data_IF_445085030762
#
_entry.id   IF_445085030762
#
_cell.length_a   1.000
_cell.length_b   1.000
_cell.length_c   1.000
_cell.angle_alpha   90.00
_cell.angle_beta   90.00
_cell.angle_gamma   90.00
#
_symmetry.space_group_name_H-M   'P 1'
#
loop_
_entity.id
_entity.type
_entity.pdbx_description
1 polymer ?
#
# COMPACT_ATOMS: atom_id res chain seq x y z
N UNK A 1 -20.14 -4.77 7.86
CA UNK A 1 -22.03 -3.60 7.48
C UNK A 1 -21.70 -2.84 6.71
N UNK A 2 -23.21 -2.74 6.40
CA UNK A 2 -23.29 -2.56 4.77
C UNK A 2 -22.25 -1.28 4.59
N UNK A 3 -22.32 -0.21 5.24
CA UNK A 3 -21.50 1.03 5.37
C UNK A 3 -20.28 1.06 5.14
N UNK A 4 -19.52 -0.52 5.44
CA UNK A 4 -17.76 -0.17 5.10
C UNK A 4 -18.00 -0.69 3.57
N UNK A 5 -18.84 -1.76 3.49
CA UNK A 5 -18.82 -1.96 2.01
C UNK A 5 -19.16 -0.67 0.92
N UNK A 6 -19.97 0.19 1.44
CA UNK A 6 -20.35 1.01 0.24
C UNK A 6 -18.85 2.27 0.47
N UNK A 7 -18.46 2.61 1.68
CA UNK A 7 -17.50 3.03 2.00
C UNK A 7 -16.06 2.65 0.31
N UNK A 8 -15.99 1.51 0.75
CA UNK A 8 -14.77 0.67 -0.01
C UNK A 8 -15.16 0.76 -1.48
N UNK A 9 -16.71 0.42 -2.02
CA UNK A 9 -16.66 0.40 -3.13
C UNK A 9 -16.45 1.69 -3.71
N UNK A 10 -17.29 2.93 -2.93
CA UNK A 10 -16.71 4.49 -3.60
C UNK A 10 -15.51 4.81 -3.53
N UNK A 11 -14.61 3.94 -2.78
CA UNK A 11 -13.46 4.78 -2.67
C UNK A 11 -12.30 3.63 -3.93
N UNK A 12 -12.81 2.65 -4.45
CA UNK A 12 -11.74 2.04 -5.28
C UNK A 12 -12.27 2.67 -6.63
N UNK A 13 -13.56 2.75 -6.83
CA UNK A 13 -14.24 3.44 -8.09
C UNK A 13 -14.13 5.02 -8.16
N UNK A 14 -13.28 5.85 -7.32
CA UNK A 14 -12.70 7.29 -7.22
C UNK A 14 -11.38 6.20 -7.60
N UNK A 15 -10.90 5.75 -6.75
CA UNK A 15 -9.10 5.22 -7.04
C UNK A 15 -9.14 5.13 -8.55
N UNK A 16 -9.87 4.00 -9.78
CA UNK A 16 -9.86 3.95 -10.74
C UNK A 16 -10.32 4.64 -11.55
N UNK A 17 -11.22 5.81 -11.27
CA UNK A 17 -11.31 7.09 -12.37
C UNK A 17 -10.09 8.01 -12.51
N UNK A 18 -9.71 8.42 -10.70
CA UNK A 18 -8.45 9.06 -10.81
C UNK A 18 -7.38 8.62 -11.80
N UNK A 19 -7.15 7.19 -11.71
CA UNK A 19 -5.75 6.32 -12.49
C UNK A 19 -6.19 6.25 -13.92
N UNK A 20 -7.54 6.56 -14.44
CA UNK A 20 -7.93 6.63 -15.95
C UNK A 20 -8.20 7.67 -16.32
N UNK A 21 -7.54 9.18 -15.65
CA UNK A 21 -8.02 10.30 -16.42
C UNK A 21 -7.40 10.81 -16.94
N UNK A 22 -7.98 11.79 -17.94
CA UNK A 22 -7.13 11.80 -19.58
C UNK A 22 -6.49 13.03 -18.97
N UNK A 23 -7.10 14.25 -17.88
CA UNK A 23 -6.33 15.75 -17.83
C UNK A 23 -5.30 15.42 -16.91
N UNK A 24 -4.33 15.90 -16.89
CA UNK A 24 -2.78 15.91 -16.22
C UNK A 24 -3.54 16.78 -14.90
N UNK A 25 -3.10 16.07 -13.67
CA UNK A 25 -3.62 16.54 -12.75
C UNK A 25 -1.92 16.21 -11.59
N UNK A 26 -1.91 17.38 -10.98
CA UNK A 26 -0.73 16.85 -9.65
C UNK A 26 -1.51 16.91 -8.54
N UNK A 27 -1.18 15.49 -7.81
CA UNK A 27 -1.66 15.34 -6.53
C UNK A 27 -0.29 15.97 -5.55
N UNK A 28 -0.97 16.55 -4.52
CA UNK A 28 0.01 16.81 -3.25
C UNK A 28 -0.08 15.98 -2.36
N UNK A 29 0.75 15.41 -1.69
CA UNK A 29 1.20 14.69 -0.54
C UNK A 29 1.53 15.06 0.89
N UNK A 30 0.81 16.07 1.25
CA UNK A 30 1.52 17.01 2.14
C UNK A 30 1.02 16.49 3.70
N UNK A 31 1.60 15.89 4.72
CA UNK A 31 1.13 15.65 5.74
C UNK A 31 0.98 14.19 6.24
N UNK A 32 -0.27 13.30 6.69
CA UNK A 32 -0.69 11.98 6.67
C UNK A 32 -1.15 11.64 5.76
N UNK A 33 -0.68 10.88 4.69
CA UNK A 33 -1.75 10.38 3.95
C UNK A 33 -1.59 8.39 4.25
N UNK A 34 -2.71 8.30 3.96
CA UNK A 34 -3.05 6.72 3.78
C UNK A 34 -3.42 6.11 2.90
N UNK A 35 -2.90 4.77 2.21
CA UNK A 35 -3.22 4.86 0.66
C UNK A 35 -3.70 3.44 1.21
N UNK A 36 -4.64 2.84 -0.08
CA UNK A 36 -4.47 1.61 -0.75
C UNK A 36 -2.79 0.59 -1.88
N UNK A 37 -3.61 0.25 -2.75
CA UNK A 37 -2.78 -0.41 -3.65
C UNK A 37 -1.82 -1.16 -2.90
N UNK A 38 -1.60 -2.25 -2.34
CA UNK A 38 -1.01 -3.15 -1.50
C UNK A 38 -0.68 -4.11 -2.77
N UNK A 39 -1.71 -4.51 -3.36
CA UNK A 39 -1.11 -5.24 -4.49
C UNK A 39 -0.81 -4.57 -5.61
N UNK A 40 -0.28 -3.60 -5.70
CA UNK A 40 0.29 -2.89 -6.83
C UNK A 40 1.73 -2.85 -6.56
N UNK A 41 2.08 -2.72 -4.91
CA UNK A 41 3.37 -2.84 -4.74
C UNK A 41 4.53 -3.88 -5.75
N UNK A 42 5.59 -3.86 -5.88
CA UNK A 42 7.05 -4.63 -6.47
C UNK A 42 7.99 -4.53 -5.77
N UNK A 43 8.53 -5.50 -6.09
CA UNK A 43 9.95 -5.70 -5.83
C UNK A 43 10.06 -6.02 -3.90
N UNK A 44 11.52 -6.46 -3.85
CA UNK A 44 11.26 -6.20 -2.26
C UNK A 44 11.03 -5.59 -0.79
N UNK A 45 11.34 -4.30 -1.58
CA UNK A 45 11.11 -3.12 -1.14
C UNK A 45 9.56 -3.22 -0.83
N UNK A 46 8.60 -3.41 -1.27
CA UNK A 46 7.45 -3.63 -1.62
C UNK A 46 6.38 -4.45 -0.40
N UNK A 47 7.32 -6.00 -0.54
CA UNK A 47 6.84 -6.79 0.34
C UNK A 47 7.33 -6.24 1.69
N UNK A 48 8.35 -6.05 2.03
CA UNK A 48 8.81 -5.27 3.49
C UNK A 48 7.86 -4.06 3.44
N UNK A 49 7.42 -2.78 3.04
CA UNK A 49 6.53 -2.12 3.18
C UNK A 49 4.94 -2.72 3.37
N UNK A 50 4.41 -3.65 2.73
CA UNK A 50 3.45 -4.45 2.94
C UNK A 50 2.97 -4.98 3.57
N UNK A 51 4.04 -6.13 4.47
CA UNK A 51 3.88 -7.16 5.59
C UNK A 51 4.25 -5.88 6.90
N UNK A 52 5.07 -4.75 7.03
CA UNK A 52 5.59 -3.91 8.03
C UNK A 52 5.06 -2.81 8.35
N UNK A 53 4.17 -2.34 7.23
CA UNK A 53 3.54 -1.36 7.40
C UNK A 53 4.27 0.00 7.78
N UNK A 54 5.25 -0.19 7.10
CA UNK A 54 6.56 0.80 7.28
C UNK A 54 6.17 2.07 7.13
N UNK A 55 6.65 2.90 7.80
CA UNK A 55 5.70 4.43 8.05
C UNK A 55 6.86 5.47 6.70
N UNK A 56 6.18 5.71 5.48
CA UNK A 56 6.94 6.80 4.41
C UNK A 56 7.16 7.94 4.85
N UNK A 57 8.47 8.37 4.89
CA UNK A 57 8.70 9.81 4.84
C UNK A 57 9.12 9.95 3.42
N UNK A 58 10.19 10.49 3.05
CA UNK A 58 10.89 11.08 1.94
C UNK A 58 10.84 9.76 0.80
N UNK A 59 10.44 8.57 1.49
CA UNK A 59 11.05 6.82 0.80
C UNK A 59 9.93 7.33 -0.24
N UNK A 60 9.17 8.08 -0.26
CA UNK A 60 7.57 7.68 -1.30
C UNK A 60 8.09 7.97 -2.66
N UNK A 61 9.24 9.11 -2.67
CA UNK A 61 9.74 9.19 -4.10
C UNK A 61 10.90 7.73 -4.55
N UNK A 62 11.41 7.24 -4.10
CA UNK A 62 12.03 5.66 -4.24
C UNK A 62 11.51 4.82 -4.25
N UNK A 63 10.12 5.09 -3.54
CA UNK A 63 8.90 3.55 -3.78
C UNK A 63 8.29 3.77 -5.44
N UNK A 64 8.31 4.83 -5.97
CA UNK A 64 7.88 5.37 -7.10
C UNK A 64 6.19 6.03 -6.78
N UNK A 65 6.18 5.95 -5.79
CA UNK A 65 4.65 6.46 -5.01
C UNK A 65 4.44 7.77 -5.24
N UNK A 66 5.27 8.90 -5.17
CA UNK A 66 5.58 10.18 -5.62
C UNK A 66 6.59 9.82 -7.04
N UNK A 67 6.31 11.07 -7.48
CA UNK A 67 7.05 11.08 -8.89
C UNK A 67 7.92 12.30 -8.65
N UNK A 68 8.34 13.09 -7.77
CA UNK A 68 8.90 14.42 -7.67
C UNK A 68 8.50 15.00 -6.06
N UNK A 69 10.08 15.23 -5.52
CA UNK A 69 9.76 16.20 -3.88
C UNK A 69 9.82 17.45 -3.99
N UNK A 70 9.36 17.95 -2.87
CA UNK A 70 9.27 19.57 -2.92
C UNK A 70 9.53 19.98 -1.43
N UNK A 71 10.40 20.65 -0.70
CA UNK A 71 10.56 21.00 0.70
C UNK A 71 9.10 21.91 0.93
N UNK A 72 7.87 21.79 2.16
CA UNK A 72 6.91 22.27 2.04
C UNK A 72 7.39 23.26 2.64
N UNK A 73 8.71 24.09 3.04
CA UNK A 73 8.80 25.35 3.28
C UNK A 73 8.55 26.08 1.42
N UNK A 74 9.00 25.05 0.00
CA UNK A 74 8.56 25.78 -1.12
C UNK A 74 7.46 25.69 -1.66
N UNK A 75 6.05 24.94 -0.84
CA UNK A 75 5.28 24.66 -1.47
C UNK A 75 4.21 25.78 -2.05
N UNK A 76 4.14 27.17 -1.28
CA UNK A 76 3.75 28.38 -1.71
C UNK A 76 4.69 28.68 -2.75
N UNK A 77 5.80 28.20 -3.10
CA UNK A 77 6.99 28.97 -4.34
C UNK A 77 6.32 28.15 -6.05
N UNK A 78 6.19 26.53 -5.04
CA UNK A 78 6.17 25.34 -6.16
C UNK A 78 4.37 26.13 -7.11
N UNK A 79 3.14 26.41 -5.69
CA UNK A 79 1.84 26.65 -6.16
C UNK A 79 2.19 28.29 -7.26
N UNK A 80 3.10 29.22 -6.67
CA UNK A 80 3.02 30.43 -7.45
C UNK A 80 3.37 30.13 -9.03
N UNK A 81 4.51 29.68 -9.27
CA UNK A 81 5.52 29.08 -10.07
C UNK A 81 4.44 28.09 -11.41
N UNK A 82 3.93 27.33 -11.24
CA UNK A 82 2.65 26.76 -11.63
C UNK A 82 1.69 27.60 -11.89
N UNK A 83 1.32 28.70 -11.47
CA UNK A 83 0.04 29.41 -11.93
C UNK A 83 0.41 30.09 -12.43
N UNK A 84 1.79 30.79 -12.62
CA UNK A 84 2.38 31.84 -13.60
C UNK A 84 2.84 31.32 -15.14
N UNK A 85 2.50 30.15 -15.04
CA UNK A 85 3.13 29.30 -16.32
C UNK A 85 1.86 29.23 -17.88
N UNK A 86 2.37 30.09 -18.57
CA UNK A 86 1.91 30.69 -19.71
C UNK A 86 1.59 29.71 -20.93
N UNK A 87 2.34 28.54 -20.99
CA UNK A 87 2.02 27.25 -21.15
C UNK A 87 2.22 26.31 -20.69
N UNK A 88 0.88 25.42 -20.56
CA UNK A 88 1.16 24.03 -19.60
C UNK A 88 1.39 22.91 -20.71
N UNK A 89 2.83 22.59 -20.69
CA UNK A 89 3.38 21.81 -21.25
C UNK A 89 4.29 20.66 -19.99
N UNK A 90 4.09 19.81 -20.46
CA UNK A 90 4.59 18.77 -19.27
C UNK A 90 6.18 18.62 -18.84
N UNK A 91 6.74 19.32 -19.91
CA UNK A 91 8.25 19.74 -19.72
C UNK A 91 8.65 20.93 -18.70
N UNK A 92 7.49 21.88 -19.24
CA UNK A 92 7.88 23.48 -18.35
C UNK A 92 7.57 22.88 -16.70
N UNK A 93 6.18 21.75 -16.39
CA UNK A 93 5.99 21.41 -15.12
C UNK A 93 7.37 20.69 -14.50
N UNK A 94 7.43 19.41 -15.25
CA UNK A 94 8.50 19.11 -14.87
C UNK A 94 10.30 20.01 -14.58
N UNK A 95 10.22 20.85 -14.94
CA UNK A 95 11.55 21.93 -15.30
C UNK A 95 11.31 22.38 -13.42
N UNK A 96 10.14 22.80 -13.00
CA UNK A 96 9.70 23.10 -12.16
C UNK A 96 9.60 22.73 -10.89
N UNK A 97 9.37 20.65 -10.95
CA UNK A 97 9.60 19.95 -10.12
C UNK A 97 10.94 19.97 -9.79
N UNK A 98 12.13 19.50 -10.29
CA UNK A 98 13.10 18.95 -10.40
C UNK A 98 14.30 19.44 -9.58
N UNK A 99 13.53 20.38 -8.81
CA UNK A 99 14.78 21.08 -8.32
C UNK A 99 15.17 20.82 -7.00
N UNK A 100 14.93 19.24 -6.14
CA UNK A 100 14.93 18.86 -5.21
C UNK A 100 15.03 17.39 -5.21
N UNK A 101 15.71 17.05 -4.54
CA UNK A 101 16.13 15.43 -4.20
C UNK A 101 16.43 14.79 -3.01
N UNK A 102 15.57 14.21 -2.16
CA UNK A 102 16.27 13.50 -0.92
C UNK A 102 16.86 12.53 -1.20
N UNK A 103 17.29 12.16 0.43
CA UNK A 103 17.83 11.29 0.89
C UNK A 103 17.60 9.99 0.99
N UNK A 104 17.95 8.76 0.55
CA UNK A 104 16.76 7.71 0.71
C UNK A 104 16.90 6.89 2.09
N UNK A 105 16.61 7.21 2.92
CA UNK A 105 16.38 6.63 4.38
C UNK A 105 16.70 5.28 4.68
N UNK A 106 16.25 4.38 3.65
CA UNK A 106 16.13 2.71 4.07
C UNK A 106 17.63 2.44 3.41
N UNK A 107 18.70 3.18 2.70
CA UNK A 107 19.87 2.42 2.00
C UNK A 107 20.62 1.38 2.51
N UNK A 108 20.67 2.00 4.31
CA UNK A 108 21.59 1.01 5.18
C UNK A 108 20.89 -0.27 5.07
N UNK A 109 19.76 -0.82 5.08
CA UNK A 109 18.82 -1.69 5.05
C UNK A 109 18.60 -2.39 3.93
N UNK A 110 19.02 -1.93 2.75
CA UNK A 110 18.14 -2.90 1.34
C UNK A 110 18.85 -3.96 1.31
N UNK A 111 20.36 -4.28 1.37
CA UNK A 111 21.01 -5.25 1.73
C UNK A 111 20.45 -6.55 2.41
N UNK A 112 19.71 -6.22 3.45
CA UNK A 112 18.94 -6.70 4.70
C UNK A 112 17.49 -7.22 4.19
N UNK A 113 16.82 -5.98 3.60
CA UNK A 113 15.53 -6.01 3.07
C UNK A 113 15.14 -7.46 1.73
N UNK A 114 16.70 -6.96 1.16
CA UNK A 114 16.61 -7.90 -0.23
C UNK A 114 16.88 -9.63 -0.17
N UNK A 115 17.36 -9.67 0.84
CA UNK A 115 17.83 -10.93 1.68
C UNK A 115 16.76 -11.05 2.43
N UNK A 116 15.99 -10.82 3.52
CA UNK A 116 14.84 -11.55 4.51
C UNK A 116 14.01 -11.53 3.30
N UNK A 117 13.42 -10.62 2.55
CA UNK A 117 11.92 -10.23 1.72
C UNK A 117 12.06 -10.47 0.32
N UNK A 118 13.40 -11.64 -0.41
CA UNK A 118 13.18 -12.44 -1.52
C UNK A 118 12.42 -13.82 -1.44
N UNK A 119 12.14 -14.27 -0.14
CA UNK A 119 11.81 -15.56 0.35
C UNK A 119 10.40 -15.49 -0.39
N UNK A 120 9.69 -16.88 -0.77
CA UNK A 120 8.45 -16.81 -1.11
C UNK A 120 7.29 -16.85 -0.39
N UNK A 121 7.58 -17.25 0.94
CA UNK A 121 6.81 -17.25 1.98
C UNK A 121 6.78 -16.80 3.40
N UNK A 122 5.54 -16.08 4.06
CA UNK A 122 6.04 -15.65 4.97
C UNK A 122 6.85 -16.23 6.46
N UNK A 123 6.89 -17.32 6.12
CA UNK A 123 7.10 -18.26 7.21
C UNK A 123 9.06 -18.48 7.11
N UNK A 124 9.31 -18.73 6.03
CA UNK A 124 10.71 -18.33 5.41
C UNK A 124 11.19 -17.06 5.29
N UNK A 125 10.57 -15.69 5.21
CA UNK A 125 10.67 -14.63 5.61
C UNK A 125 11.01 -14.29 7.24
N UNK A 126 10.50 -14.57 8.07
CA UNK A 126 10.80 -15.05 9.49
C UNK A 126 11.60 -16.01 9.97
N UNK A 127 12.10 -16.81 9.44
CA UNK A 127 13.36 -17.32 9.42
C UNK A 127 14.30 -16.75 9.42
N UNK A 128 14.35 -15.98 8.40
CA UNK A 128 15.57 -15.18 7.45
C UNK A 128 15.81 -14.05 8.71
N UNK A 129 14.82 -13.07 9.20
CA UNK A 129 14.57 -12.31 9.52
C UNK A 129 15.32 -12.77 11.15
N UNK A 130 14.93 -14.07 11.50
CA UNK A 130 15.31 -14.33 13.05
C UNK A 130 16.63 -14.66 12.64
N UNK A 131 17.48 -15.20 11.62
CA UNK A 131 18.65 -15.23 11.54
C UNK A 131 19.40 -14.33 11.33
N UNK A 132 19.36 -13.28 10.61
CA UNK A 132 19.51 -11.60 10.91
C UNK A 132 19.99 -11.15 12.11
N UNK A 133 19.15 -11.11 13.03
CA UNK A 133 19.22 -11.07 14.74
C UNK A 133 19.44 -9.51 14.94
N UNK A 134 19.37 -8.85 13.31
CA UNK A 134 19.71 -7.61 14.48
C UNK A 134 17.98 -7.07 14.96
N UNK A 135 18.36 -5.66 15.62
CA UNK A 135 17.30 -5.08 16.11
C UNK A 135 16.30 -4.82 15.30
N UNK A 136 16.46 -4.40 13.83
CA UNK A 136 15.60 -4.37 12.52
C UNK A 136 14.89 -5.41 13.03
N UNK A 137 15.41 -6.57 12.98
CA UNK A 137 14.84 -8.10 12.30
C UNK A 137 13.32 -8.61 13.10
N UNK A 138 12.88 -7.75 13.93
CA UNK A 138 11.71 -7.92 14.70
C UNK A 138 10.62 -6.80 14.23
N UNK A 139 10.58 -6.61 13.25
CA UNK A 139 10.06 -6.29 12.55
C UNK A 139 8.61 -6.16 12.44
N UNK A 140 8.53 -7.60 12.53
CA UNK A 140 6.86 -8.28 11.60
C UNK A 140 6.30 -9.02 13.18
N UNK A 141 7.23 -9.03 14.26
CA UNK A 141 6.81 -9.58 15.33
C UNK A 141 5.46 -9.18 16.04
N UNK A 142 4.73 -7.91 16.02
CA UNK A 142 3.41 -7.31 16.33
C UNK A 142 2.34 -7.23 15.45
N UNK A 143 2.82 -8.06 14.35
CA UNK A 143 1.61 -8.29 13.32
C UNK A 143 0.63 -9.35 13.87
N UNK A 144 0.05 -9.14 12.86
CA UNK A 144 -1.20 -10.54 12.89
C UNK A 144 -0.84 -11.03 11.74
N UNK A 145 -0.94 -13.09 12.29
CA UNK A 145 -0.21 -13.84 10.94
C UNK A 145 -0.98 -13.92 9.95
N UNK A 146 -2.60 -13.98 9.92
CA UNK A 146 -3.41 -13.88 9.07
C UNK A 146 -3.23 -12.85 7.90
N UNK A 147 -2.93 -11.34 8.58
CA UNK A 147 -2.89 -9.51 7.27
C UNK A 147 -1.49 -10.30 7.11
N UNK A 148 -0.22 -10.85 7.24
CA UNK A 148 1.07 -11.25 6.44
C UNK A 148 0.78 -11.83 5.19
N UNK A 149 0.24 -13.11 5.72
CA UNK A 149 -0.05 -14.30 4.63
C UNK A 149 -1.11 -13.30 3.59
N UNK A 150 -1.98 -13.18 4.16
CA UNK A 150 -3.06 -12.39 2.99
C UNK A 150 -1.92 -11.08 2.20
N UNK A 151 -1.37 -10.41 3.19
CA UNK A 151 -0.81 -9.11 1.94
C UNK A 151 -0.11 -9.77 1.57
N UNK A 152 0.96 -11.23 1.68
CA UNK A 152 2.00 -11.49 0.60
C UNK A 152 1.56 -11.98 -0.73
N UNK A 153 0.71 -12.47 -0.43
CA UNK A 153 -0.48 -13.35 -1.41
C UNK A 153 -1.12 -12.08 -2.01
N UNK A 154 -1.66 -11.08 -1.66
CA UNK A 154 -2.27 -9.89 -2.35
C UNK A 154 -0.93 -9.42 -3.28
N UNK A 155 0.06 -9.27 -2.96
CA UNK A 155 1.32 -8.79 -3.85
C UNK A 155 1.65 -9.85 -4.60
N UNK A 156 1.89 -11.06 -4.19
CA UNK A 156 1.86 -12.08 -5.49
C UNK A 156 0.63 -11.80 -6.69
N UNK A 157 -0.11 -12.04 -6.07
CA UNK A 157 -1.34 -12.24 -7.24
C UNK A 157 -1.34 -10.27 -7.92
N UNK A 158 -1.06 -9.30 -7.47
CA UNK A 158 -0.70 -7.71 -8.24
C UNK A 158 0.27 -7.92 -9.17
N UNK A 159 1.15 -8.55 -9.54
CA UNK A 159 2.25 -8.51 -9.93
C UNK A 159 2.38 -8.54 -11.43
N UNK A 160 1.25 -9.10 -11.81
CA UNK A 160 0.92 -9.02 -13.38
C UNK A 160 -0.65 -8.74 -13.87
N UNK A 161 -1.00 -7.93 -12.81
CA UNK A 161 -2.60 -7.06 -13.22
C UNK A 161 -2.81 -6.36 -13.17
N UNK A 162 -3.78 -5.88 -14.37
CA UNK A 162 -4.24 -4.02 -13.95
C UNK A 162 -4.54 -3.26 -12.60
N UNK A 163 -4.47 -2.12 -12.68
CA UNK A 163 -5.12 -1.40 -11.65
C UNK A 163 -6.37 -1.58 -11.42
N UNK A 164 -7.47 -2.40 -12.70
CA UNK A 164 -8.56 -2.55 -12.21
C UNK A 164 -8.98 -4.03 -11.55
N UNK A 165 -8.08 -4.73 -11.65
CA UNK A 165 -7.66 -6.33 -11.31
C UNK A 165 -7.44 -6.11 -9.73
N UNK A 166 -6.68 -5.35 -9.26
CA UNK A 166 -5.96 -5.25 -8.50
C UNK A 166 -6.87 -4.40 -7.36
N UNK A 167 -7.70 -3.49 -7.74
CA UNK A 167 -8.50 -2.51 -6.85
C UNK A 167 -9.55 -3.84 -6.77
N UNK A 168 -10.23 -4.74 -7.70
CA UNK A 168 -11.14 -5.52 -7.48
C UNK A 168 -10.67 -7.15 -6.39
N UNK A 169 -8.81 -7.41 -6.00
CA UNK A 169 -8.39 -8.09 -5.27
C UNK A 169 -8.56 -7.38 -3.72
N UNK A 170 -8.09 -6.45 -3.64
CA UNK A 170 -8.45 -5.53 -2.73
C UNK A 170 -9.46 -5.34 -2.19
N UNK A 171 -11.21 -5.16 -3.44
CA UNK A 171 -11.85 -4.84 -2.72
C UNK A 171 -12.60 -6.14 -1.96
N UNK A 172 -12.21 -7.48 -2.65
CA UNK A 172 -12.99 -8.67 -2.14
C UNK A 172 -12.15 -8.86 -1.09
N UNK A 173 -11.10 -8.91 -0.61
CA UNK A 173 -10.49 -8.65 0.90
C UNK A 173 -11.12 -8.02 2.02
N UNK A 174 -11.19 -6.97 1.46
CA UNK A 174 -12.32 -6.21 2.46
C UNK A 174 -13.05 -6.56 2.76
N UNK A 175 -14.40 -7.38 1.80
CA UNK A 175 -15.36 -7.48 2.14
C UNK A 175 -15.50 -8.92 2.75
N UNK A 176 -14.41 -9.42 2.76
CA UNK A 176 -14.16 -10.70 3.17
C UNK A 176 -13.59 -10.97 4.94
N UNK A 177 -13.01 -9.33 4.63
CA UNK A 177 -12.51 -9.39 6.16
C UNK A 177 -13.17 -9.38 7.46
N UNK A 178 -13.01 -10.26 8.17
CA UNK A 178 -14.12 -10.41 9.41
C UNK A 178 -13.59 -9.62 10.43
N UNK A 179 -12.69 -9.39 10.88
CA UNK A 179 -12.39 -8.87 12.36
C UNK A 179 -11.99 -7.38 12.68
N UNK A 180 -13.53 -6.63 13.18
CA UNK A 180 -13.07 -5.16 13.43
C UNK A 180 -12.42 -5.05 14.93
N UNK A 181 -11.69 -6.49 15.32
CA UNK A 181 -10.83 -6.15 16.49
C UNK A 181 -9.32 -5.59 16.46
N UNK A 182 -8.63 -5.57 15.37
CA UNK A 182 -7.56 -4.90 15.67
C UNK A 182 -7.69 -3.26 15.18
N UNK A 183 -8.89 -2.86 14.62
CA UNK A 183 -9.18 -1.28 14.27
C UNK A 183 -9.79 -1.27 15.84
N UNK A 184 -10.48 -1.30 16.66
CA UNK A 184 -10.97 -1.63 18.17
C UNK A 184 -9.89 -1.25 19.22
N UNK A 185 -9.13 -2.52 18.98
CA UNK A 185 -7.74 -2.48 20.07
C UNK A 185 -6.83 -1.30 19.75
N UNK A 186 -6.45 -1.10 18.52
CA UNK A 186 -6.01 0.29 17.89
C UNK A 186 -6.30 1.42 18.36
N UNK A 187 -7.63 1.91 17.82
CA UNK A 187 -8.05 3.40 17.78
C UNK A 187 -9.17 3.56 18.80
N UNK A 188 -9.66 2.38 19.27
CA UNK A 188 -11.62 2.81 20.92
C UNK A 188 -10.72 2.28 22.02
N UNK A 189 -9.81 0.97 22.04
CA UNK A 189 -9.60 0.77 23.22
C UNK A 189 -8.32 0.83 23.75
N UNK A 190 -7.16 1.68 22.86
CA UNK A 190 -6.08 1.65 23.15
C UNK A 190 -5.04 0.98 23.53
N UNK A 191 -5.45 -0.31 23.89
CA UNK A 191 -4.66 -0.79 24.80
C UNK A 191 -3.32 -2.14 24.15
N UNK A 192 -3.15 -1.68 22.85
CA UNK A 192 -1.98 -1.89 21.80
C UNK A 192 -1.95 -3.13 22.09
N UNK A 193 -2.97 -4.19 22.30
CA UNK A 193 -2.73 -6.07 22.54
C UNK A 193 -3.22 -6.63 22.20
N UNK A 194 -3.76 -6.70 20.82
CA UNK A 194 -4.69 -7.20 19.52
C UNK A 194 -4.49 -8.61 20.56
N UNK A 195 -5.32 -9.45 20.59
CA UNK A 195 -5.77 -10.96 20.64
C UNK A 195 -6.32 -11.32 19.10
N UNK A 196 -4.88 -11.74 18.00
CA UNK A 196 -5.35 -12.35 17.02
C UNK A 196 -5.92 -13.53 16.73
N UNK A 197 -7.21 -13.42 15.66
CA UNK A 197 -7.39 -14.78 14.99
C UNK A 197 -7.24 -14.72 13.76
N UNK A 198 -6.51 -15.98 13.00
CA UNK A 198 -5.35 -17.14 14.28
C UNK A 198 -4.47 -16.25 14.12
N UNK A 199 -3.86 -17.30 15.79
CA UNK A 199 -2.46 -16.82 16.40
C UNK A 199 -1.63 -17.20 16.23
N UNK A 200 -1.37 -18.13 15.15
CA UNK A 200 0.11 -18.34 14.61
C UNK A 200 -0.25 -18.49 12.98
N UNK A 201 0.85 -18.65 12.47
CA UNK A 201 1.05 -18.85 10.99
C UNK A 201 0.70 -19.96 10.40
N UNK A 202 1.47 -21.29 11.54
CA UNK A 202 0.57 -22.74 10.86
C UNK A 202 -0.79 -22.26 10.49
N UNK A 203 -1.48 -21.73 11.11
CA UNK A 203 -2.67 -22.07 11.53
C UNK A 203 -4.02 -21.33 10.19
N UNK A 204 -2.64 -20.35 9.59
CA UNK A 204 -3.23 -19.57 8.46
C UNK A 204 -3.23 -20.38 7.45
N UNK A 205 -4.14 -21.40 7.21
CA UNK A 205 -4.03 -22.42 5.99
C UNK A 205 -4.61 -22.10 4.73
N UNK A 206 -3.83 -22.54 4.28
CA UNK A 206 -4.39 -22.52 2.20
C UNK A 206 -5.66 -22.40 2.18
N UNK A 207 -6.52 -23.91 2.69
CA UNK A 207 -7.92 -23.15 2.89
C UNK A 207 -8.65 -22.05 3.38
N UNK A 208 -7.97 -21.60 4.54
CA UNK A 208 -8.46 -20.08 5.14
C UNK A 208 -7.75 -18.98 4.39
N UNK A 209 -6.83 -18.72 3.70
CA UNK A 209 -6.40 -18.06 2.25
C UNK A 209 -7.24 -18.35 1.11
N UNK A 210 -7.81 -19.07 0.35
CA UNK A 210 -8.77 -19.45 -0.54
C UNK A 210 -9.76 -18.62 -0.34
N UNK A 211 -10.25 -18.88 0.99
CA UNK A 211 -11.88 -18.62 1.28
C UNK A 211 -11.87 -17.24 1.63
N UNK A 212 -10.81 -16.67 1.77
CA UNK A 212 -10.60 -14.66 1.52
C UNK A 212 -10.66 -14.25 0.44
N UNK A 213 -10.17 -14.73 -0.68
CA UNK A 213 -9.53 -14.68 -2.26
C UNK A 213 -10.83 -14.88 -2.87
N UNK A 214 -11.68 -15.60 -2.64
CA UNK A 214 -13.03 -16.16 -3.20
C UNK A 214 -13.50 -15.22 -3.93
N UNK A 215 -13.88 -15.14 -5.04
CA UNK A 215 -14.76 -14.14 -5.89
C UNK A 215 -15.85 -13.98 -5.36
N UNK A 216 -16.55 -12.66 -5.22
CA UNK A 216 -17.76 -12.56 -4.91
C UNK A 216 -18.54 -12.32 -5.87
N UNK A 217 -19.78 -12.91 -5.44
CA UNK A 217 -21.01 -12.72 -6.67
C UNK A 217 -21.18 -11.65 -7.49
N UNK A 218 -22.12 -11.74 -8.79
CA UNK A 218 -21.93 -10.33 -9.52
C UNK A 218 -22.37 -9.17 -9.07
N UNK A 219 -23.57 -9.50 -8.16
CA UNK A 219 -24.28 -8.10 -7.63
C UNK A 219 -23.33 -7.45 -6.29
N UNK A 220 -22.21 -8.29 -6.20
CA UNK A 220 -21.48 -7.94 -4.68
C UNK A 220 -20.36 -7.37 -5.10
N UNK A 221 -20.05 -7.80 -6.86
CA UNK A 221 -18.82 -6.99 -7.14
C UNK A 221 -17.95 -6.00 -7.45
N UNK A 222 -17.02 -5.23 -7.52
CA UNK A 222 -17.14 -3.71 -7.72
C UNK A 222 -17.01 -3.62 -9.30
N UNK A 223 -18.06 -2.65 -9.94
CA UNK A 223 -18.00 -2.64 -11.05
C UNK A 223 -17.72 -0.87 -11.09
N UNK A 224 -16.15 -1.41 -11.99
CA UNK A 224 -16.26 -0.17 -12.53
C UNK A 224 -16.24 0.69 -13.57
N UNK A 225 -16.16 1.86 -13.83
CA UNK A 225 -16.56 2.48 -15.19
C UNK A 225 -15.39 2.07 -15.83
N UNK A 226 -15.86 1.69 -17.29
CA UNK A 226 -15.38 1.78 -18.26
C UNK A 226 -15.09 2.81 -19.33
N UNK A 227 -15.85 4.00 -19.19
CA UNK A 227 -15.57 4.90 -19.96
C UNK A 227 -14.56 5.85 -19.28
N UNK A 228 -13.77 6.18 -20.60
CA UNK A 228 -12.76 6.68 -20.33
C UNK A 228 -13.23 8.56 -20.12
N UNK A 229 -13.04 9.15 -19.34
CA UNK A 229 -13.38 10.62 -19.15
C UNK A 229 -12.05 11.39 -19.21
#
# INVERSE_FOLDING_TARGET
>A
SIVQNNFFFFASSLNHLIGTYNKPYIAIINGITMGGGVSTLKGKLGIYRGLTGHKLKVDVLFDGIATHFVPSEKLADLKRDLLTLREIDIKSVLTVLNKHQPKFSLASLMSQIENCFSAQTVEEIIERLKKDNSDWANVLFKMSPSSLKITKRTIDEGKEKSLADCLNIEFRLVCTALTKDGVRVLLIDKDRKPLWKPTSLPDVTNEYLNKRFAVLPVKKALQLCTRKL
#
